data_IF_531823976451
#
_entry.id   IF_531823976451
#
_cell.length_a   1.000
_cell.length_b   1.000
_cell.length_c   1.000
_cell.angle_alpha   90.00
_cell.angle_beta   90.00
_cell.angle_gamma   90.00
#
_symmetry.space_group_name_H-M   'P 1'
#
loop_
_entity.id
_entity.type
_entity.pdbx_description
1 polymer ?
#
# COMPACT_ATOMS: atom_id res chain seq x y z
N UNK A 1 -11.39 23.09 15.05
CA UNK A 1 -11.52 22.16 13.65
C UNK A 1 -10.66 21.16 14.19
N UNK A 2 -11.24 20.09 13.75
CA UNK A 2 -11.20 18.76 14.23
C UNK A 2 -9.92 18.79 13.41
N UNK A 3 -8.91 17.26 14.07
CA UNK A 3 -7.88 16.93 13.24
C UNK A 3 -8.39 16.53 11.79
N UNK A 4 -7.27 16.50 10.78
CA UNK A 4 -7.78 15.30 9.38
C UNK A 4 -7.20 14.18 9.34
N UNK A 5 -8.51 13.61 9.04
CA UNK A 5 -7.67 12.28 8.61
C UNK A 5 -7.49 11.92 7.67
N UNK A 6 -6.85 10.76 7.15
CA UNK A 6 -5.55 10.25 6.29
C UNK A 6 -6.14 8.81 5.99
N UNK A 7 -6.51 8.25 4.79
CA UNK A 7 -6.37 6.95 4.44
C UNK A 7 -4.87 6.88 3.79
N UNK A 8 -4.27 6.51 4.54
CA UNK A 8 -3.00 5.92 4.14
C UNK A 8 -2.76 4.31 3.82
N UNK A 9 -1.51 4.11 3.68
CA UNK A 9 -0.59 2.82 3.33
C UNK A 9 -1.93 1.49 3.28
N UNK A 10 -2.78 1.94 2.63
CA UNK A 10 -3.44 0.61 1.78
C UNK A 10 -3.80 -0.22 0.58
N UNK A 11 -2.82 -1.03 0.89
CA UNK A 11 -2.53 -2.14 -0.47
C UNK A 11 -3.34 -2.04 -1.67
N UNK A 12 -2.74 -1.09 -2.59
CA UNK A 12 -3.59 -1.93 -4.02
C UNK A 12 -3.26 -0.95 -5.20
N UNK A 13 -3.28 -0.82 -6.46
CA UNK A 13 -3.11 0.12 -7.51
C UNK A 13 -4.01 -0.19 -8.33
N UNK A 14 -4.11 1.19 -8.65
CA UNK A 14 -5.38 1.83 -9.35
C UNK A 14 -4.60 2.05 -11.28
N UNK A 15 -3.12 1.14 -11.20
CA UNK A 15 -3.05 1.08 -12.43
C UNK A 15 -3.69 -0.34 -13.21
N UNK A 16 -3.52 0.01 -14.37
CA UNK A 16 -4.20 -1.64 -15.16
C UNK A 16 -3.13 -2.96 -14.80
N UNK A 17 -3.79 -3.96 -14.21
CA UNK A 17 -3.27 -5.33 -14.82
C UNK A 17 -2.11 -5.45 -15.80
N UNK A 18 -1.01 -5.86 -15.90
CA UNK A 18 -0.21 -6.53 -16.54
C UNK A 18 -0.29 -7.55 -16.95
N UNK A 19 0.19 -7.96 -18.08
CA UNK A 19 0.37 -9.99 -18.07
C UNK A 19 1.97 -9.98 -17.50
N UNK A 20 2.29 -11.10 -16.25
CA UNK A 20 3.41 -11.46 -16.04
C UNK A 20 4.40 -11.97 -17.27
N UNK A 21 5.67 -10.98 -17.72
CA UNK A 21 6.62 -10.99 -18.20
C UNK A 21 7.39 -11.99 -17.71
N UNK A 22 8.02 -13.09 -18.18
CA UNK A 22 8.73 -14.71 -17.84
C UNK A 22 10.36 -13.79 -17.41
N UNK A 23 10.74 -13.08 -18.10
CA UNK A 23 11.94 -12.25 -17.76
C UNK A 23 12.27 -11.07 -16.56
N UNK A 24 12.27 -10.53 -15.50
CA UNK A 24 12.13 -9.46 -14.82
C UNK A 24 13.46 -8.75 -15.29
N UNK A 25 14.63 -8.98 -16.27
CA UNK A 25 15.51 -7.99 -16.42
C UNK A 25 15.23 -7.62 -18.00
N UNK A 26 14.18 -7.91 -18.73
CA UNK A 26 13.82 -7.85 -20.17
C UNK A 26 12.85 -6.76 -19.71
N UNK A 27 11.81 -6.31 -18.68
CA UNK A 27 11.19 -6.00 -18.14
C UNK A 27 11.65 -4.30 -17.87
N UNK A 28 12.49 -4.15 -17.25
CA UNK A 28 13.53 -3.17 -16.98
C UNK A 28 13.74 -2.26 -18.25
N UNK A 29 13.57 -2.89 -19.37
CA UNK A 29 14.17 -2.30 -20.67
C UNK A 29 12.93 -1.94 -21.59
N UNK A 30 12.19 -2.33 -21.21
CA UNK A 30 10.48 -1.85 -22.66
C UNK A 30 10.03 -0.73 -21.54
N UNK A 31 10.11 0.41 -22.25
CA UNK A 31 9.17 1.82 -22.41
C UNK A 31 8.03 1.62 -22.07
N UNK A 32 7.17 0.46 -23.05
CA UNK A 32 5.69 0.44 -22.84
C UNK A 32 5.55 0.18 -21.50
N UNK A 33 4.71 0.64 -20.59
CA UNK A 33 4.28 0.55 -19.20
C UNK A 33 5.60 0.45 -17.92
N UNK A 34 6.43 0.78 -18.11
CA UNK A 34 7.43 1.59 -17.63
C UNK A 34 7.39 2.58 -16.55
N UNK A 35 6.16 3.38 -16.34
CA UNK A 35 5.36 4.18 -15.26
C UNK A 35 4.27 3.52 -14.57
N UNK A 36 3.93 2.31 -14.47
CA UNK A 36 3.10 1.10 -14.05
C UNK A 36 3.73 1.01 -12.64
N UNK A 37 3.00 1.84 -11.22
CA UNK A 37 3.22 1.60 -10.62
C UNK A 37 3.09 -0.07 -9.77
N UNK A 38 2.00 -0.75 -10.51
CA UNK A 38 2.50 -2.43 -9.80
C UNK A 38 3.32 -3.29 -10.77
N UNK A 39 3.86 -2.70 -11.48
CA UNK A 39 4.88 -3.70 -12.10
C UNK A 39 6.30 -2.44 -12.45
N UNK A 40 6.30 -1.83 -11.91
CA UNK A 40 7.50 -0.60 -11.79
C UNK A 40 8.93 -1.72 -11.85
N UNK A 41 9.52 -1.21 -13.08
CA UNK A 41 11.17 -1.48 -13.58
C UNK A 41 12.15 -1.14 -11.60
N UNK A 42 12.07 -2.22 -11.09
CA UNK A 42 13.54 -2.24 -10.00
C UNK A 42 14.47 -3.03 -9.90
N UNK A 43 15.15 -2.81 -8.88
CA UNK A 43 16.30 -3.86 -8.49
C UNK A 43 15.57 -4.77 -7.25
N UNK A 44 14.98 -4.10 -6.65
CA UNK A 44 13.68 -4.98 -5.36
C UNK A 44 13.13 -6.16 -5.83
N UNK A 45 13.16 -6.31 -7.37
CA UNK A 45 11.94 -7.16 -7.92
C UNK A 45 12.70 -8.17 -7.90
N UNK A 46 14.10 -8.60 -7.69
CA UNK A 46 15.14 -9.54 -7.31
C UNK A 46 15.03 -9.82 -5.78
N UNK A 47 14.40 -9.59 -4.97
CA UNK A 47 13.59 -9.93 -3.38
C UNK A 47 12.98 -11.46 -3.93
N UNK A 48 13.14 -12.14 -3.13
CA UNK A 48 11.90 -13.42 -3.59
C UNK A 48 10.85 -13.22 -2.93
N UNK A 49 10.74 -12.12 -2.16
CA UNK A 49 8.90 -12.01 -1.46
C UNK A 49 8.46 -10.62 -1.79
N UNK A 50 7.07 -10.67 -2.19
CA UNK A 50 6.93 -8.94 -1.74
C UNK A 50 6.52 -8.50 -0.77
N UNK A 51 7.26 -7.29 -0.62
CA UNK A 51 7.30 -6.75 0.92
C UNK A 51 6.29 -5.46 0.78
N UNK A 52 5.22 -5.46 1.72
CA UNK A 52 3.67 -4.03 1.35
C UNK A 52 4.46 -2.44 1.12
N UNK A 53 4.27 -1.87 0.60
CA UNK A 53 5.48 -0.11 0.49
C UNK A 53 6.43 -0.15 -0.33
N UNK A 54 6.96 -0.98 -0.02
CA UNK A 54 8.68 -1.22 -0.91
C UNK A 54 8.56 -1.79 -2.55
N UNK A 55 7.92 -2.70 -2.49
CA UNK A 55 8.06 -3.37 -3.71
C UNK A 55 6.67 -3.58 -4.42
N UNK A 56 5.46 -3.22 -3.42
CA UNK A 56 4.04 -3.37 -4.26
C UNK A 56 3.42 -1.50 -3.73
N UNK A 57 2.89 -1.63 -4.69
CA UNK A 57 2.29 -0.01 -4.47
C UNK A 57 1.05 -0.05 -3.89
N UNK A 58 0.92 1.10 -2.68
CA UNK A 58 -0.09 1.53 -1.64
C UNK A 58 -0.83 3.07 -2.20
N UNK A 59 -2.26 3.10 -1.92
CA UNK A 59 -2.72 3.98 -2.01
C UNK A 59 -3.50 4.70 -0.93
N UNK A 60 -3.15 6.10 -1.19
CA UNK A 60 -3.36 7.36 -0.17
C UNK A 60 -4.32 7.88 -0.61
N UNK A 61 -5.75 7.90 0.38
CA UNK A 61 -6.61 9.01 0.08
C UNK A 61 -6.65 10.09 0.98
N UNK A 62 -6.08 11.31 0.53
CA UNK A 62 -6.03 12.74 1.14
C UNK A 62 -7.29 13.51 1.30
N UNK A 63 -7.38 14.29 2.62
CA UNK A 63 -8.58 15.21 2.56
C UNK A 63 -7.14 16.64 3.23
N UNK A 64 -8.04 18.24 3.23
CA UNK A 64 -7.28 18.95 3.17
C UNK A 64 -7.04 19.10 5.03
N UNK A 65 -5.06 19.47 4.68
CA UNK A 65 -4.52 19.69 5.95
C UNK A 65 -4.07 18.14 6.27
N UNK A 66 -4.44 16.91 5.95
CA UNK A 66 -3.46 15.80 6.15
C UNK A 66 -2.40 15.65 5.43
N UNK A 67 -1.19 15.48 6.55
CA UNK A 67 0.10 15.63 6.54
C UNK A 67 0.81 14.14 6.29
N UNK A 68 2.25 14.55 5.84
CA UNK A 68 3.28 13.47 5.51
C UNK A 68 4.24 14.49 6.38
N UNK A 69 5.13 13.76 7.46
CA UNK A 69 6.22 14.25 8.37
C UNK A 69 7.41 13.97 7.60
N UNK A 70 8.74 14.97 8.34
CA UNK A 70 9.62 14.58 7.28
C UNK A 70 10.24 12.98 7.30
N UNK A 71 10.89 12.50 6.62
CA UNK A 71 11.11 11.26 6.28
C UNK A 71 12.05 11.24 4.78
N UNK A 72 13.27 10.11 4.88
CA UNK A 72 13.64 9.56 4.00
C UNK A 72 12.81 8.43 3.63
N UNK A 73 12.74 7.27 2.28
CA UNK A 73 12.07 6.17 2.09
C UNK A 73 13.09 5.13 2.90
N UNK A 74 12.23 3.86 3.60
CA UNK A 74 12.74 3.07 4.09
C UNK A 74 14.38 2.02 2.83
N UNK A 75 15.18 2.49 3.73
CA UNK A 75 16.88 1.45 3.14
C UNK A 75 16.95 2.86 2.14
N UNK A 76 16.54 4.37 2.38
CA UNK A 76 17.07 5.39 1.70
C UNK A 76 16.64 5.51 0.29
N UNK A 77 15.63 4.46 -0.20
CA UNK A 77 14.69 3.95 -1.62
C UNK A 77 14.64 5.11 -1.86
N UNK A 78 14.41 5.22 -3.68
CA UNK A 78 13.63 6.23 -4.58
C UNK A 78 12.25 5.90 -3.68
N UNK A 79 11.29 7.01 -3.69
CA UNK A 79 9.94 6.88 -4.22
C UNK A 79 9.43 7.39 -5.88
N UNK A 80 8.10 6.76 -6.23
CA UNK A 80 7.63 7.33 -6.90
C UNK A 80 6.14 7.45 -6.64
N UNK A 81 5.45 8.60 -6.85
CA UNK A 81 4.03 8.75 -6.24
C UNK A 81 2.94 9.70 -7.36
N UNK A 82 1.97 8.79 -7.67
CA UNK A 82 1.32 9.37 -8.89
C UNK A 82 -0.07 9.82 -8.09
N UNK A 83 -0.37 11.35 -8.36
CA UNK A 83 -1.67 11.50 -7.80
C UNK A 83 -2.45 11.32 -8.90
N UNK A 84 -3.41 10.73 -8.39
CA UNK A 84 -4.79 10.11 -10.05
C UNK A 84 -5.53 10.93 -10.10
N UNK A 85 -6.16 11.48 -8.67
CA UNK A 85 -7.10 12.28 -8.77
C UNK A 85 -7.13 13.30 -7.58
N UNK A 86 -8.32 14.32 -7.68
CA UNK A 86 -8.33 15.32 -6.44
C UNK A 86 -7.57 16.85 -6.60
N UNK A 87 -7.45 17.51 -4.98
CA UNK A 87 -6.63 18.26 -5.14
C UNK A 87 -5.55 18.13 -5.50
N UNK A 88 -4.37 19.09 -4.83
CA UNK A 88 -3.28 19.29 -5.33
C UNK A 88 -2.29 18.53 -3.85
N UNK A 89 -0.98 18.00 -3.90
CA UNK A 89 -0.17 17.81 -2.71
C UNK A 89 0.90 18.84 -3.01
N UNK A 90 1.21 19.59 -1.68
CA UNK A 90 2.52 20.23 -1.62
C UNK A 90 3.24 19.42 -1.02
N UNK A 91 4.40 19.70 -1.83
CA UNK A 91 5.92 18.59 -1.47
C UNK A 91 6.99 19.58 -1.15
N UNK A 92 7.67 18.78 -0.15
CA UNK A 92 9.20 20.10 0.36
C UNK A 92 10.11 19.06 0.02
N UNK A 93 10.83 19.61 -0.21
CA UNK A 93 12.66 18.41 0.13
C UNK A 93 13.72 18.99 0.18
N UNK A 94 14.85 18.26 1.19
CA UNK A 94 15.96 19.00 1.11
C UNK A 94 16.58 17.75 0.49
N UNK A 95 17.76 18.30 -0.39
CA UNK A 95 18.55 17.39 -0.91
C UNK A 95 19.61 16.69 -0.55
N UNK A 96 19.81 15.36 -0.72
CA UNK A 96 20.31 14.35 0.21
C UNK A 96 21.97 14.55 0.32
N UNK A 97 22.56 15.65 -0.31
CA UNK A 97 24.19 16.88 0.20
C UNK A 97 23.90 17.36 1.68
N UNK A 98 22.56 17.53 1.76
CA UNK A 98 22.13 18.25 3.33
C UNK A 98 21.57 17.72 4.02
N UNK A 99 21.64 16.32 4.05
CA UNK A 99 20.51 16.07 4.86
C UNK A 99 21.44 15.76 6.25
N UNK A 100 22.51 15.55 6.24
CA UNK A 100 23.46 15.47 7.48
C UNK A 100 22.92 17.00 8.50
N UNK A 101 23.39 18.31 7.94
CA UNK A 101 22.62 19.52 8.49
C UNK A 101 21.46 19.90 8.32
N UNK A 102 20.41 19.09 7.87
CA UNK A 102 18.71 18.84 8.11
C UNK A 102 18.96 17.98 9.89
N UNK A 103 19.14 16.76 10.11
CA UNK A 103 19.28 15.89 10.83
C UNK A 103 19.88 16.67 11.93
N UNK A 104 21.14 17.21 11.77
CA UNK A 104 21.40 17.92 12.86
C UNK A 104 20.40 18.83 13.33
N UNK A 105 20.05 20.02 12.38
CA UNK A 105 18.83 20.95 12.86
C UNK A 105 17.56 20.45 13.60
N UNK A 106 17.16 19.18 12.99
CA UNK A 106 16.12 18.78 13.59
C UNK A 106 16.38 18.13 14.82
N UNK A 107 17.72 17.15 15.32
CA UNK A 107 17.64 16.61 16.67
C UNK A 107 17.50 17.91 17.54
N UNK A 108 18.44 18.67 17.43
CA UNK A 108 18.07 20.19 18.13
C UNK A 108 16.74 20.82 18.47
N UNK A 109 15.72 20.76 17.37
CA UNK A 109 14.41 20.40 17.85
C UNK A 109 13.77 19.65 18.43
N UNK A 110 14.15 18.72 18.23
CA UNK A 110 13.47 17.11 18.65
C UNK A 110 14.56 16.37 19.95
N UNK A 111 14.97 16.82 20.98
CA UNK A 111 15.92 16.22 21.67
C UNK A 111 15.64 15.04 22.11
N UNK A 112 13.82 14.95 22.84
CA UNK A 112 13.75 14.14 23.20
C UNK A 112 13.58 12.82 22.35
N UNK A 113 13.20 13.02 21.56
CA UNK A 113 12.87 12.28 20.39
C UNK A 113 14.58 11.42 19.73
N UNK A 114 14.79 12.46 19.56
CA UNK A 114 16.80 12.07 19.36
C UNK A 114 17.15 10.98 20.20
N UNK A 115 17.44 11.53 21.71
CA UNK A 115 17.55 10.50 22.82
C UNK A 115 16.98 9.25 22.76
N UNK A 116 15.92 8.73 22.17
CA UNK A 116 14.98 7.39 21.95
C UNK A 116 15.48 6.50 21.12
N UNK A 117 15.55 7.39 20.24
CA UNK A 117 15.70 6.77 18.72
C UNK A 117 17.09 7.95 17.38
N UNK A 118 18.03 7.74 17.33
CA UNK A 118 18.87 8.17 16.50
C UNK A 118 18.33 8.25 14.68
N UNK A 119 16.89 7.15 14.64
CA UNK A 119 16.12 7.36 13.33
C UNK A 119 14.83 7.94 13.27
N UNK A 120 14.62 8.28 14.52
CA UNK A 120 13.50 9.03 14.64
C UNK A 120 12.48 9.50 13.77
N UNK A 121 13.15 10.52 12.76
CA UNK A 121 12.55 10.90 11.89
C UNK A 121 12.00 9.27 10.66
N UNK A 122 12.15 8.64 10.69
CA UNK A 122 11.66 7.41 9.82
C UNK A 122 10.25 7.18 10.62
N UNK A 123 10.12 7.53 12.06
CA UNK A 123 8.68 7.40 12.16
C UNK A 123 7.51 8.39 11.87
N UNK A 124 7.65 9.09 10.83
CA UNK A 124 6.91 9.90 10.13
C UNK A 124 6.02 10.81 10.89
N UNK A 125 6.51 11.61 12.22
CA UNK A 125 5.53 12.29 13.62
C UNK A 125 6.48 13.72 13.67
N UNK A 126 7.72 13.68 12.55
CA UNK A 126 8.56 15.20 13.29
C UNK A 126 7.57 16.35 12.11
N UNK A 127 7.45 17.11 12.41
CA UNK A 127 7.29 18.65 11.73
C UNK A 127 7.73 19.65 12.12
N UNK A 128 8.54 20.21 10.63
CA UNK A 128 9.47 21.43 10.43
C UNK A 128 9.35 22.52 8.99
N UNK A 129 8.41 23.43 9.91
CA UNK A 129 8.38 24.76 8.55
C UNK A 129 9.01 24.52 7.44
N UNK A 130 8.86 24.34 6.55
CA UNK A 130 9.80 25.16 5.57
C UNK A 130 10.54 26.32 5.70
N UNK A 131 10.22 27.51 6.03
CA UNK A 131 10.41 29.19 6.41
C UNK A 131 11.44 29.04 7.62
N UNK A 132 11.27 28.35 8.59
CA UNK A 132 11.92 28.22 10.00
C UNK A 132 13.61 27.09 9.02
N UNK A 133 13.13 26.51 8.51
CA UNK A 133 14.64 25.68 8.11
C UNK A 133 15.33 26.66 7.00
N UNK A 134 14.70 27.46 6.37
CA UNK A 134 15.40 28.37 5.18
C UNK A 134 16.01 29.61 6.19
N UNK A 135 15.25 29.94 7.34
CA UNK A 135 15.34 31.07 7.64
C UNK A 135 16.60 31.01 9.18
N UNK A 136 16.57 29.70 9.95
CA UNK A 136 17.24 29.65 10.99
C UNK A 136 18.45 28.63 10.85
N UNK A 137 17.85 27.01 9.94
CA UNK A 137 18.73 25.92 9.49
C UNK A 137 19.68 26.91 8.58
N UNK A 138 19.23 27.93 7.37
CA UNK A 138 20.16 28.00 6.01
C UNK A 138 20.48 26.59 5.48
N UNK A 139 19.07 25.85 5.43
CA UNK A 139 19.05 24.76 4.23
C UNK A 139 17.84 25.35 3.27
N UNK A 140 18.56 25.17 2.17
CA UNK A 140 17.69 25.13 1.09
C UNK A 140 16.57 24.34 0.97
N UNK A 141 15.41 24.53 0.74
CA UNK A 141 14.15 24.05 0.80
C UNK A 141 13.29 23.77 -0.84
N UNK A 142 13.80 22.60 -1.62
CA UNK A 142 13.06 22.74 -2.69
C UNK A 142 11.01 22.50 -2.71
N UNK A 143 10.28 23.01 -3.24
CA UNK A 143 8.93 23.15 -3.20
C UNK A 143 8.34 22.69 -4.29
N UNK A 144 7.23 21.79 -4.81
CA UNK A 144 6.52 21.26 -5.69
C UNK A 144 4.91 21.15 -5.30
N UNK A 145 4.30 21.70 -6.17
CA UNK A 145 2.56 21.11 -5.92
C UNK A 145 2.46 20.12 -7.13
N UNK A 146 2.49 19.64 -6.71
CA UNK A 146 1.53 18.09 -7.29
C UNK A 146 0.22 18.34 -7.71
N UNK A 147 -0.13 18.26 -8.94
CA UNK A 147 -1.33 18.11 -9.64
C UNK A 147 -1.74 16.53 -10.20
N UNK A 148 -3.28 16.57 -9.86
CA UNK A 148 -3.71 15.37 -10.97
C UNK A 148 -3.08 14.70 -12.33
N UNK A 149 -2.63 13.74 -12.37
CA UNK A 149 -2.16 13.33 -13.67
C UNK A 149 -0.50 13.64 -13.66
N UNK A 150 -0.16 14.21 -12.49
CA UNK A 150 1.61 14.25 -12.16
C UNK A 150 2.16 12.70 -11.29
N UNK A 151 3.55 12.76 -11.63
CA UNK A 151 4.46 12.09 -10.85
C UNK A 151 5.43 12.53 -10.25
N UNK A 152 5.48 12.53 -8.79
CA UNK A 152 6.37 12.89 -8.03
C UNK A 152 7.62 11.87 -7.69
N UNK A 153 8.85 11.99 -7.80
CA UNK A 153 9.71 10.94 -7.41
C UNK A 153 10.67 11.28 -6.46
N UNK A 154 11.31 11.15 -5.17
CA UNK A 154 12.05 11.59 -4.75
C UNK A 154 13.23 10.37 -4.58
N UNK A 155 14.36 11.17 -4.78
CA UNK A 155 15.74 10.43 -4.67
C UNK A 155 15.82 10.10 -3.35
N UNK A 156 17.35 9.08 -3.22
CA UNK A 156 17.80 8.54 -2.28
C UNK A 156 18.20 9.02 -1.07
N UNK A 157 17.89 8.82 -0.15
CA UNK A 157 18.64 9.89 1.47
C UNK A 157 18.04 11.66 1.38
N UNK A 158 16.96 11.59 0.44
CA UNK A 158 16.11 13.49 0.19
C UNK A 158 15.14 12.79 1.41
N UNK A 159 15.20 13.97 1.94
CA UNK A 159 14.26 14.31 3.06
C UNK A 159 13.23 15.10 2.52
N UNK A 160 11.43 14.67 2.38
CA UNK A 160 10.93 15.17 2.18
C UNK A 160 9.68 15.12 3.04
N UNK A 161 8.35 16.39 2.85
CA UNK A 161 7.52 16.08 3.99
C UNK A 161 6.29 16.70 2.80
N UNK A 162 5.59 16.85 3.15
CA UNK A 162 4.49 17.67 2.68
C UNK A 162 3.06 17.35 3.67
N UNK A 163 1.82 17.95 1.99
CA UNK A 163 0.30 17.91 3.19
C UNK A 163 -0.48 18.41 1.33
N UNK A 164 -2.01 17.98 1.30
CA UNK A 164 -2.87 17.89 0.81
C UNK A 164 -3.45 18.84 0.83
N UNK A 165 -4.27 19.45 -0.61
CA UNK A 165 -4.76 21.11 -0.39
C UNK A 165 -6.45 20.32 -0.10
N UNK A 166 -6.87 19.28 -0.05
CA UNK A 166 -8.56 18.56 -0.54
C UNK A 166 -8.28 17.54 -0.58
N UNK A 167 -9.43 16.40 -0.91
CA UNK A 167 -9.78 15.28 -1.33
C UNK A 167 -8.64 14.95 -2.20
N UNK A 168 -8.27 14.09 -2.05
CA UNK A 168 -7.23 13.69 -3.48
C UNK A 168 -7.15 11.84 -3.68
N UNK A 169 -6.71 11.57 -4.44
CA UNK A 169 -6.24 9.93 -4.28
C UNK A 169 -4.74 9.61 -5.10
N UNK A 170 -3.70 9.55 -4.39
CA UNK A 170 -2.43 9.21 -4.85
C UNK A 170 -2.11 7.63 -4.66
N UNK A 171 -1.44 6.97 -5.61
CA UNK A 171 -0.04 5.78 -5.41
C UNK A 171 0.70 5.98 -5.41
N UNK A 172 1.70 5.42 -4.44
CA UNK A 172 3.10 5.76 -4.50
C UNK A 172 4.12 3.68 -4.40
N UNK A 173 4.94 3.88 -4.67
CA UNK A 173 5.70 2.86 -4.66
C UNK A 173 7.46 3.10 -4.09
N UNK A 174 8.17 2.08 -3.65
CA UNK A 174 9.43 2.27 -3.84
C UNK A 174 9.81 1.57 -5.04
N UNK A 175 11.01 1.79 -5.30
CA UNK A 175 12.28 1.35 -6.24
C UNK A 175 13.85 1.51 -6.29
N UNK A 176 14.41 0.96 -6.63
CA UNK A 176 16.10 0.62 -6.52
C UNK A 176 16.38 0.98 -7.85
N UNK A 177 17.67 1.31 -8.09
CA UNK A 177 18.46 1.52 -9.21
C UNK A 177 20.20 1.22 -8.46
N UNK A 178 20.90 0.28 -9.70
CA UNK A 178 22.04 -0.06 -8.98
C UNK A 178 23.11 0.63 -8.68
N UNK A 179 22.39 2.34 -9.13
CA UNK A 179 23.27 3.81 -8.25
C UNK A 179 22.61 3.33 -6.53
N UNK A 180 21.59 3.08 -6.32
CA UNK A 180 21.12 2.85 -4.77
C UNK A 180 21.97 2.05 -4.15
N UNK A 181 22.84 0.97 -4.45
CA UNK A 181 22.92 -0.27 -3.81
C UNK A 181 23.92 0.23 -2.55
N UNK A 182 25.06 1.22 -2.92
CA UNK A 182 25.93 1.89 -2.03
C UNK A 182 25.53 2.77 -0.97
N UNK A 183 23.97 3.56 -1.39
CA UNK A 183 23.41 4.43 -0.35
C UNK A 183 22.66 3.25 0.83
N UNK A 184 21.84 2.13 -0.20
CA UNK A 184 21.08 1.59 0.90
C UNK A 184 21.90 1.05 1.97
N UNK A 185 23.13 0.36 1.27
CA UNK A 185 24.61 -0.22 1.80
C UNK A 185 24.40 0.61 3.60
N UNK A 186 24.52 1.83 3.51
CA UNK A 186 25.07 2.95 4.88
C UNK A 186 23.65 3.61 5.48
N UNK A 187 22.04 2.94 5.08
CA UNK A 187 21.20 3.64 5.62
C UNK A 187 21.09 3.36 6.54
N UNK A 188 20.34 4.18 7.82
CA UNK A 188 20.41 4.12 9.07
C UNK A 188 18.95 3.23 8.64
N UNK A 189 18.90 2.56 10.37
CA UNK A 189 17.57 1.73 10.49
C UNK A 189 16.70 2.04 11.92
N UNK A 190 15.97 2.18 12.29
CA UNK A 190 14.85 2.09 13.60
C UNK A 190 15.02 0.73 14.19
N UNK A 191 16.05 1.19 15.52
CA UNK A 191 15.94 -0.10 16.40
C UNK A 191 15.16 -0.27 17.26
N UNK A 192 13.85 0.54 17.52
CA UNK A 192 13.33 0.92 18.14
C UNK A 192 11.38 -0.04 17.89
N UNK A 193 11.65 -0.41 16.92
CA UNK A 193 10.05 -0.83 15.76
C UNK A 193 10.81 -2.29 15.51
N UNK A 194 10.73 -3.48 16.00
CA UNK A 194 11.04 -4.28 15.11
C UNK A 194 10.06 -4.60 13.90
N UNK A 195 8.98 -4.01 13.40
CA UNK A 195 8.48 -4.26 12.81
C UNK A 195 9.10 -2.98 11.46
N UNK A 196 10.12 -2.15 11.75
CA UNK A 196 10.55 -1.09 11.00
C UNK A 196 11.46 -2.35 9.78
N UNK A 197 10.95 -1.92 8.65
CA UNK A 197 11.25 -2.25 7.25
C UNK A 197 12.90 -2.45 6.87
N UNK A 198 13.36 -3.73 7.00
CA UNK A 198 14.85 -3.96 6.52
C UNK A 198 15.10 -4.89 4.87
N UNK A 199 16.06 -4.11 4.28
CA UNK A 199 16.24 -4.51 2.82
C UNK A 199 17.42 -4.88 3.61
N UNK A 200 17.88 -6.29 2.38
CA UNK A 200 18.52 -7.44 2.67
C UNK A 200 19.56 -6.89 1.22
N UNK A 201 20.28 -5.47 1.29
CA UNK A 201 21.46 -4.88 0.27
C UNK A 201 22.33 -5.76 -0.26
N UNK A 202 22.82 -6.34 0.45
CA UNK A 202 23.90 -7.27 -0.26
C UNK A 202 23.55 -8.50 -0.65
N UNK A 203 22.96 -8.96 0.15
CA UNK A 203 21.72 -10.17 -1.15
C UNK A 203 21.70 -9.21 -2.60
N UNK A 204 20.52 -8.13 -2.59
CA UNK A 204 20.42 -7.20 -3.99
C UNK A 204 21.83 -7.05 -5.03
N UNK A 205 23.09 -6.74 -4.05
CA UNK A 205 24.26 -6.50 -4.91
C UNK A 205 24.90 -8.01 -5.74
N UNK A 206 24.45 -9.54 -4.89
CA UNK A 206 24.86 -10.24 -5.33
C UNK A 206 23.91 -10.65 -6.22
N UNK A 207 22.70 -10.84 -6.54
CA UNK A 207 21.62 -11.18 -7.16
C UNK A 207 21.89 -10.21 -8.33
N UNK A 208 22.46 -8.76 -8.25
CA UNK A 208 22.53 -8.04 -9.52
C UNK A 208 23.62 -8.35 -10.47
N UNK A 209 24.70 -8.71 -9.60
CA UNK A 209 25.85 -9.02 -10.28
C UNK A 209 26.05 -10.26 -10.48
N UNK A 210 25.12 -11.13 -9.79
CA UNK A 210 25.47 -12.98 -10.45
C UNK A 210 24.00 -13.41 -10.90
N UNK A 211 23.99 -13.03 -12.63
CA UNK A 211 22.29 -13.42 -13.11
C UNK A 211 21.93 -14.29 -12.74
N UNK A 212 23.15 -16.18 -12.58
CA UNK A 212 22.57 -17.37 -12.26
C UNK A 212 22.22 -17.31 -10.85
N UNK A 213 22.35 -16.84 -10.10
CA UNK A 213 21.44 -16.90 -8.80
C UNK A 213 20.21 -15.95 -8.50
N UNK A 214 19.81 -15.44 -9.59
CA UNK A 214 18.14 -15.10 -9.99
C UNK A 214 17.35 -16.54 -9.85
N UNK A 215 16.18 -16.67 -8.92
CA UNK A 215 15.73 -17.95 -8.85
C UNK A 215 14.80 -18.25 -10.63
N UNK A 216 14.86 -19.10 -11.44
CA UNK A 216 14.32 -19.07 -12.79
C UNK A 216 12.63 -18.72 -12.28
N UNK A 217 11.71 -18.34 -12.59
CA UNK A 217 10.12 -18.26 -12.91
C UNK A 217 10.09 -20.01 -12.87
N UNK A 218 9.24 -20.09 -12.48
CA UNK A 218 8.58 -21.63 -12.31
C UNK A 218 7.73 -22.00 -13.41
N UNK A 219 7.83 -22.26 -14.48
CA UNK A 219 7.30 -22.48 -15.76
C UNK A 219 5.68 -21.99 -15.78
N UNK A 220 4.80 -21.71 -16.36
CA UNK A 220 3.77 -21.57 -16.36
C UNK A 220 2.97 -22.91 -16.55
N UNK A 221 1.82 -22.95 -15.93
CA UNK A 221 1.31 -24.52 -16.13
C UNK A 221 0.68 -24.64 -17.38
N UNK A 222 0.96 -25.75 -17.79
CA UNK A 222 1.19 -26.01 -20.02
C UNK A 222 -0.65 -25.39 -20.56
N UNK A 223 -0.43 -24.78 -21.56
CA UNK A 223 -1.78 -24.53 -21.68
C UNK A 223 -2.35 -25.23 -22.08
N UNK A 224 -1.90 -26.56 -22.73
CA UNK A 224 -2.84 -27.81 -23.16
C UNK A 224 -2.47 -29.38 -22.34
N UNK A 225 -2.81 -29.27 -21.13
CA UNK A 225 -2.30 -30.80 -21.11
C UNK A 225 -2.73 -31.93 -21.93
N UNK A 226 -2.30 -32.81 -21.82
CA UNK A 226 -2.92 -34.05 -22.06
C UNK A 226 -4.27 -34.46 -22.04
N UNK A 227 -5.65 -35.21 -22.57
CA UNK A 227 -6.96 -35.52 -22.16
C UNK A 227 -6.47 -36.86 -21.03
N UNK A 228 -6.74 -36.57 -20.07
CA UNK A 228 -7.16 -37.59 -19.21
C UNK A 228 -8.02 -38.49 -19.34
N UNK A 229 -7.44 -40.12 -19.14
CA UNK A 229 -8.17 -41.16 -19.29
C UNK A 229 -9.95 -40.90 -19.22
N UNK A 230 -10.69 -41.67 -19.34
CA UNK A 230 -11.89 -41.43 -19.01
C UNK A 230 -12.50 -41.80 -17.18
N UNK A 231 -13.30 -41.24 -16.62
CA UNK A 231 -13.27 -41.44 -15.27
C UNK A 231 -14.20 -42.40 -14.77
N UNK A 232 -13.81 -43.34 -14.02
CA UNK A 232 -14.53 -44.62 -13.03
C UNK A 232 -15.64 -43.67 -12.79
N UNK A 233 -16.83 -44.67 -13.40
CA UNK A 233 -18.20 -44.32 -13.49
C UNK A 233 -19.13 -44.20 -11.62
N UNK A 234 -18.34 -44.87 -10.56
CA UNK A 234 -18.84 -44.79 -9.53
C UNK A 234 -17.72 -43.90 -8.48
N UNK A 235 -17.16 -43.02 -9.37
CA UNK A 235 -16.50 -41.62 -8.10
C UNK A 235 -17.60 -40.53 -8.28
N UNK A 236 -17.68 -40.26 -7.22
CA UNK A 236 -18.53 -39.19 -6.77
C UNK A 236 -17.87 -37.69 -7.38
N UNK A 237 -19.09 -36.85 -7.61
CA UNK A 237 -18.00 -35.56 -8.29
C UNK A 237 -17.58 -34.74 -7.54
N UNK A 238 -16.02 -34.76 -7.68
CA UNK A 238 -15.37 -33.60 -7.30
C UNK A 238 -15.18 -31.91 -7.56
N UNK A 239 -15.86 -31.29 -7.45
CA UNK A 239 -15.55 -29.63 -7.60
C UNK A 239 -14.06 -29.06 -7.65
N UNK A 240 -13.50 -29.17 -8.61
CA UNK A 240 -12.29 -27.97 -8.30
C UNK A 240 -12.47 -26.86 -7.76
N UNK A 241 -12.25 -26.67 -6.60
CA UNK A 241 -13.04 -25.51 -5.76
C UNK A 241 -12.05 -24.14 -5.68
N UNK A 242 -11.87 -23.69 -7.44
CA UNK A 242 -11.12 -22.35 -7.62
C UNK A 242 -12.15 -21.07 -8.29
N UNK A 243 -12.75 -20.28 -7.22
CA UNK A 243 -13.66 -19.11 -7.20
C UNK A 243 -14.70 -19.33 -7.26
N UNK A 244 -15.38 -20.18 -6.59
CA UNK A 244 -16.99 -19.70 -5.59
C UNK A 244 -16.05 -19.11 -3.85
N UNK A 245 -16.73 -18.15 -4.01
CA UNK A 245 -16.24 -17.27 -2.77
C UNK A 245 -17.83 -16.88 -2.16
N UNK A 246 -17.88 -17.05 -0.76
CA UNK A 246 -19.45 -16.49 -0.33
C UNK A 246 -19.02 -15.83 1.21
N UNK A 247 -19.40 -15.06 1.19
CA UNK A 247 -19.57 -14.29 2.60
C UNK A 247 -20.68 -14.15 2.94
N UNK A 248 -20.56 -14.60 4.49
CA UNK A 248 -21.82 -14.71 5.38
C UNK A 248 -21.68 -14.00 7.19
N UNK A 249 -22.54 -13.09 6.90
CA UNK A 249 -22.75 -12.05 8.41
C UNK A 249 -23.39 -13.27 9.11
N UNK A 250 -23.28 -12.88 10.93
CA UNK A 250 -23.69 -13.43 11.85
C UNK A 250 -25.03 -13.41 11.78
N UNK A 251 -25.96 -12.43 11.15
CA UNK A 251 -27.61 -12.55 10.90
C UNK A 251 -28.00 -13.56 10.02
N UNK A 252 -27.19 -14.05 9.25
CA UNK A 252 -27.57 -15.15 8.44
C UNK A 252 -27.95 -14.43 6.78
N UNK A 253 -27.70 -13.76 7.05
CA UNK A 253 -27.26 -13.15 5.71
C UNK A 253 -26.02 -13.25 4.53
N UNK A 254 -25.82 -14.20 3.43
CA UNK A 254 -24.86 -14.28 2.79
C UNK A 254 -24.58 -13.67 1.05
N UNK A 255 -23.57 -13.64 0.56
CA UNK A 255 -23.54 -13.02 -0.92
C UNK A 255 -22.18 -14.13 -0.97
N UNK A 256 -22.34 -14.80 -2.24
CA UNK A 256 -21.50 -15.35 -3.35
C UNK A 256 -21.09 -15.00 -5.01
N UNK A 257 -20.22 -15.31 -5.48
CA UNK A 257 -19.89 -15.25 -6.57
C UNK A 257 -20.85 -15.61 -7.59
N UNK A 258 -22.31 -16.16 -7.24
CA UNK A 258 -23.50 -16.59 -8.02
C UNK A 258 -24.50 -15.54 -7.67
N UNK A 259 -24.29 -14.42 -6.56
CA UNK A 259 -25.62 -14.10 -6.55
C UNK A 259 -25.80 -13.02 -7.28
N UNK A 260 -27.43 -12.92 -7.59
CA UNK A 260 -27.52 -11.75 -8.82
C UNK A 260 -27.54 -10.66 -8.07
N UNK A 261 -27.13 -9.20 -8.74
CA UNK A 261 -26.75 -7.90 -8.63
C UNK A 261 -27.68 -6.92 -7.85
N UNK A 262 -28.85 -7.89 -7.29
CA UNK A 262 -30.03 -6.98 -6.08
C UNK A 262 -29.81 -7.63 -4.91
N UNK A 263 -28.54 -8.35 -4.60
CA UNK A 263 -28.65 -9.01 -3.11
C UNK A 263 -27.54 -8.16 -2.46
N UNK A 264 -27.09 -6.76 -2.79
CA UNK A 264 -26.15 -6.19 -2.17
C UNK A 264 -26.85 -5.61 -0.90
N UNK A 265 -26.56 -5.79 0.24
CA UNK A 265 -26.97 -4.94 1.79
C UNK A 265 -26.56 -3.47 1.09
N UNK A 266 -27.44 -2.62 0.85
CA UNK A 266 -27.53 -0.95 0.96
C UNK A 266 -26.72 -0.48 2.22
N UNK A 267 -25.75 -0.09 2.15
CA UNK A 267 -24.93 0.43 3.18
C UNK A 267 -23.13 -0.25 3.57
N UNK A 268 -22.69 0.60 4.17
CA UNK A 268 -21.09 0.78 4.30
C UNK A 268 -20.90 -0.43 4.94
N UNK A 269 -19.89 -1.81 4.04
CA UNK A 269 -19.25 -2.55 4.24
C UNK A 269 -18.17 -2.36 5.15
N UNK A 270 -17.43 -3.11 6.13
CA UNK A 270 -16.45 -3.16 6.67
C UNK A 270 -15.99 -4.65 7.12
N UNK A 271 -14.39 -5.22 7.33
CA UNK A 271 -13.92 -6.67 7.70
C UNK A 271 -13.72 -6.22 9.32
N UNK A 272 -14.36 -7.05 9.65
CA UNK A 272 -13.53 -7.29 11.24
C UNK A 272 -12.29 -7.87 11.51
N UNK A 273 -11.43 -6.64 12.20
CA UNK A 273 -9.89 -6.44 12.48
C UNK A 273 -10.08 -7.89 13.31
N UNK A 274 -10.74 -8.41 14.23
CA UNK A 274 -10.43 -9.75 14.98
C UNK A 274 -10.51 -10.81 14.92
N UNK A 275 -11.05 -11.02 13.63
CA UNK A 275 -11.82 -12.66 12.76
C UNK A 275 -11.54 -12.54 11.12
N UNK A 276 -11.50 -11.54 11.15
CA UNK A 276 -11.09 -11.49 9.18
C UNK A 276 -12.53 -11.66 8.51
N UNK A 277 -13.94 -12.14 9.10
CA UNK A 277 -15.08 -12.23 8.46
C UNK A 277 -15.58 -11.17 8.11
N UNK A 278 -16.68 -11.03 7.72
CA UNK A 278 -17.43 -9.79 6.42
C UNK A 278 -18.66 -9.64 7.36
N UNK A 279 -18.63 -8.24 8.33
CA UNK A 279 -20.14 -8.32 8.63
C UNK A 279 -20.67 -6.87 8.67
N UNK A 280 -22.03 -6.99 9.04
CA UNK A 280 -22.85 -5.34 9.07
C UNK A 280 -22.42 -5.16 10.10
N UNK A 281 -22.52 -3.66 10.34
CA UNK A 281 -21.65 -3.18 11.64
C UNK A 281 -22.95 -3.16 12.73
N UNK A 282 -24.01 -3.16 12.52
CA UNK A 282 -25.04 -3.47 13.80
C UNK A 282 -25.31 -4.50 14.33
N UNK A 283 -24.73 -5.84 13.61
CA UNK A 283 -24.74 -7.22 13.98
C UNK A 283 -23.67 -7.41 14.86
N UNK A 284 -22.21 -6.51 14.79
CA UNK A 284 -21.79 -6.62 15.90
C UNK A 284 -21.77 -5.56 16.90
N UNK A 285 -21.70 -4.20 16.21
CA UNK A 285 -21.38 -3.10 17.39
C UNK A 285 -23.01 -2.10 17.15
N UNK A 286 -24.11 -3.40 17.49
CA UNK A 286 -25.37 -2.74 17.84
C UNK A 286 -25.45 -0.75 18.04
N UNK A 287 -24.45 -0.94 18.76
CA UNK A 287 -24.66 0.62 19.43
C UNK A 287 -24.46 1.77 18.69
N UNK A 288 -23.48 1.51 17.15
CA UNK A 288 -22.67 2.43 16.70
C UNK A 288 -23.61 2.81 15.34
N UNK A 289 -24.99 2.06 15.07
CA UNK A 289 -25.62 2.64 14.05
C UNK A 289 -26.96 2.91 14.39
N UNK A 290 -27.69 3.88 13.79
CA UNK A 290 -28.83 4.82 14.33
C UNK A 290 -29.92 3.71 13.55
N UNK A 291 -30.88 4.05 14.84
CA UNK A 291 -32.14 1.95 14.65
C UNK A 291 -32.72 2.56 13.47
N UNK A 292 -32.72 3.99 12.51
CA UNK A 292 -33.50 3.99 11.00
C UNK A 292 -32.70 3.23 10.15
N UNK A 293 -31.38 2.87 10.16
CA UNK A 293 -30.50 1.95 9.26
C UNK A 293 -30.48 0.71 8.89
N UNK A 294 -30.96 0.33 10.37
CA UNK A 294 -31.27 -1.12 10.49
C UNK A 294 -32.49 -1.58 9.70
N UNK A 295 -32.23 -2.25 8.53
CA UNK A 295 -33.27 -2.73 7.24
C UNK A 295 -33.21 -4.32 7.62
N UNK A 296 -32.65 -4.77 8.88
CA UNK A 296 -32.67 -5.98 9.52
C UNK A 296 -33.40 -6.13 10.70
N UNK A 297 -34.59 -5.83 10.62
CA UNK A 297 -35.41 -5.91 12.05
C UNK A 297 -35.40 -7.83 11.97
N UNK A 298 -35.57 -8.11 13.20
CA UNK A 298 -36.14 -9.35 13.62
C UNK A 298 -37.24 -9.56 13.14
N UNK A 299 -37.08 -10.77 12.19
CA UNK A 299 -38.53 -11.47 11.61
C UNK A 299 -39.00 -11.95 12.71
N UNK A 300 -40.10 -11.36 13.54
CA UNK A 300 -40.91 -11.84 14.48
C UNK A 300 -41.69 -13.07 13.84
N UNK A 301 -42.05 -14.43 13.82
CA UNK A 301 -42.34 -15.36 13.44
C UNK A 301 -43.68 -15.08 13.30
N UNK A 302 -44.58 -14.74 12.31
CA UNK A 302 -45.68 -14.15 12.04
C UNK A 302 -46.48 -15.50 12.20
N UNK A 303 -47.06 -16.31 13.06
CA UNK A 303 -47.95 -17.33 12.54
C UNK A 303 -48.89 -17.30 11.23
N UNK A 304 -48.44 -18.84 10.92
CA UNK A 304 -49.13 -19.30 9.64
C UNK A 304 -50.57 -19.23 9.70
N UNK A 305 -50.78 -18.43 8.21
CA UNK A 305 -52.37 -18.36 8.23
C UNK A 305 -52.65 -18.61 7.21
N UNK A 306 -53.80 -19.70 6.76
CA UNK A 306 -54.35 -20.25 5.93
C UNK A 306 -53.92 -21.31 4.82
N UNK A 307 -54.94 -22.10 4.32
CA UNK A 307 -56.56 -22.25 4.74
C UNK A 307 -56.79 -23.91 4.17
N UNK A 308 -57.56 -24.05 4.40
CA UNK A 308 -58.60 -25.47 3.91
C UNK A 308 -58.43 -27.27 3.80
N UNK A 309 -59.30 -27.68 3.79
CA UNK A 309 -60.88 -27.72 3.82
C UNK A 309 -61.24 -27.56 5.44
#
# INVERSE_FOLDING_TARGET
>A
MEAPLYGADMEGSLFPEVAPSADPRARAASLSGAWNLRDLPSLLRLLPSRVPGVNSPMIYVGMFASLFAWHTEDADLFSINYLHTGAPKSWYAIRSADARRFESFASAAFQDKENECREYLRHKTSLLSPTLLRKRGGLEVTTVVQRAGEFVVTLPGSYHAGFNHGFNVAEATNFATPGWLDIGSAAGVCKCDPDSVQVDVERLRLLWENPNLTPKPKPNPDPNPEPNPDPDPNSKPNPNPSLEWEFSCSCGLACGSDAPKRAWPLGEMFQCENCDFWCHIGCNYPNLVLPQLLGCGPQTQTPNPNPYP
#
